data_IF_748832177314
#
_entry.id   IF_748832177314
#
_cell.length_a   1.000
_cell.length_b   1.000
_cell.length_c   1.000
_cell.angle_alpha   90.00
_cell.angle_beta   90.00
_cell.angle_gamma   90.00
#
_symmetry.space_group_name_H-M   'P 1'
#
loop_
_entity.id
_entity.type
_entity.pdbx_description
1 polymer ?
#
# COMPACT_ATOMS: atom_id res chain seq x y z
N UNK A 1 9.46 -24.95 12.70
CA UNK A 1 8.28 -24.08 12.70
C UNK A 1 9.16 -22.61 12.92
N UNK A 2 9.95 -22.37 13.55
CA UNK A 2 10.42 -21.15 13.87
C UNK A 2 10.20 -20.29 12.57
N UNK A 3 11.34 -20.81 11.96
CA UNK A 3 12.02 -20.25 10.48
C UNK A 3 10.44 -20.07 9.52
N UNK A 4 9.84 -20.84 9.58
CA UNK A 4 8.10 -20.41 8.67
C UNK A 4 8.05 -19.06 9.00
N UNK A 5 7.37 -18.65 10.72
CA UNK A 5 6.94 -17.70 10.76
C UNK A 5 8.28 -16.50 10.18
N UNK A 6 9.28 -16.46 10.97
CA UNK A 6 10.09 -15.48 10.20
C UNK A 6 10.12 -15.00 9.61
N UNK A 7 10.25 -15.82 8.17
CA UNK A 7 10.09 -15.85 6.71
C UNK A 7 9.23 -15.31 6.47
N UNK A 8 8.04 -15.49 6.97
CA UNK A 8 6.54 -14.34 6.41
C UNK A 8 6.85 -13.18 7.24
N UNK A 9 7.51 -13.07 8.14
CA UNK A 9 7.30 -11.72 8.77
C UNK A 9 8.43 -10.34 8.05
N UNK A 10 9.17 -11.29 7.67
CA UNK A 10 10.37 -10.81 6.84
C UNK A 10 9.51 -10.24 5.35
N UNK A 11 9.19 -11.49 4.47
CA UNK A 11 8.14 -10.90 3.83
C UNK A 11 7.01 -9.70 3.64
N UNK A 12 6.22 -10.21 4.74
CA UNK A 12 5.24 -8.58 4.85
C UNK A 12 6.21 -7.52 5.13
N UNK A 13 7.31 -7.40 5.70
CA UNK A 13 8.17 -6.14 5.72
C UNK A 13 8.89 -5.84 4.58
N UNK A 14 9.20 -6.54 4.12
CA UNK A 14 10.17 -6.32 2.87
C UNK A 14 9.31 -5.99 2.09
N UNK A 15 7.79 -6.74 1.53
CA UNK A 15 6.73 -5.86 0.79
C UNK A 15 6.66 -4.51 0.98
N UNK A 16 6.10 -4.28 2.44
CA UNK A 16 5.94 -3.20 3.06
C UNK A 16 7.21 -1.78 2.76
N UNK A 17 8.27 -2.28 3.27
CA UNK A 17 8.86 -1.21 2.34
C UNK A 17 9.44 -1.14 1.15
N UNK A 18 8.96 -1.83 0.24
CA UNK A 18 8.77 -1.72 -0.98
C UNK A 18 7.73 -0.65 -1.71
N UNK A 19 6.78 -1.20 -0.94
CA UNK A 19 5.27 0.33 -1.10
C UNK A 19 5.94 1.19 -0.30
N UNK A 20 6.57 1.38 0.42
CA UNK A 20 6.95 2.99 1.24
C UNK A 20 7.84 3.93 0.14
N UNK A 21 8.90 2.95 -0.35
CA UNK A 21 9.88 2.92 -1.59
C UNK A 21 8.93 3.60 -2.32
N UNK A 22 8.00 3.30 -3.11
CA UNK A 22 7.44 3.21 -4.35
C UNK A 22 6.63 4.37 -4.13
N UNK A 23 5.57 4.26 -3.33
CA UNK A 23 4.68 5.16 -2.76
C UNK A 23 5.34 6.64 -2.96
N UNK A 24 6.26 6.81 -1.87
CA UNK A 24 7.16 8.10 -1.81
C UNK A 24 8.03 8.56 -2.78
N UNK A 25 8.35 7.69 -3.99
CA UNK A 25 8.64 8.46 -4.76
C UNK A 25 7.54 8.64 -6.17
N UNK A 26 7.03 8.13 -6.07
CA UNK A 26 5.52 8.08 -6.67
C UNK A 26 5.13 9.58 -6.34
N UNK A 27 5.39 10.30 -5.21
CA UNK A 27 4.70 11.62 -4.29
C UNK A 27 5.49 12.30 -5.03
N UNK A 28 6.86 12.25 -5.08
CA UNK A 28 7.51 13.49 -4.99
C UNK A 28 8.08 14.00 -6.93
N UNK A 29 7.69 12.70 -7.36
CA UNK A 29 8.29 12.50 -8.75
C UNK A 29 6.83 13.37 -9.75
N UNK A 30 7.83 14.07 -10.77
CA UNK A 30 7.01 14.63 -11.59
C UNK A 30 6.59 13.98 -13.10
N UNK A 31 6.74 12.53 -13.06
CA UNK A 31 6.72 11.61 -14.34
C UNK A 31 5.35 10.60 -14.03
N UNK A 32 4.05 11.50 -13.50
CA UNK A 32 2.81 10.12 -13.87
C UNK A 32 2.59 10.04 -14.82
N UNK A 33 2.59 11.11 -16.06
CA UNK A 33 1.97 11.37 -17.37
C UNK A 33 3.31 11.72 -17.79
N UNK A 34 3.68 11.41 -19.34
CA UNK A 34 4.27 12.28 -20.39
C UNK A 34 3.64 12.23 -21.52
N UNK A 35 3.72 13.03 -22.17
CA UNK A 35 3.68 13.96 -23.50
C UNK A 35 3.99 14.67 -24.20
N UNK A 36 3.23 14.67 -25.57
CA UNK A 36 3.31 15.67 -26.47
C UNK A 36 2.11 16.97 -26.31
N UNK A 37 2.48 17.94 -26.64
CA UNK A 37 1.95 18.99 -26.56
C UNK A 37 2.31 19.90 -28.07
N UNK A 38 0.89 19.80 -28.86
CA UNK A 38 1.23 20.54 -29.96
C UNK A 38 0.80 22.37 -30.06
N UNK A 39 1.83 23.11 -29.89
CA UNK A 39 1.94 24.42 -29.99
C UNK A 39 2.57 25.46 -31.46
N UNK A 40 1.74 26.35 -31.91
CA UNK A 40 2.25 27.05 -32.69
C UNK A 40 3.81 27.67 -32.84
N UNK A 41 3.93 27.34 -34.28
CA UNK A 41 5.81 27.93 -34.00
C UNK A 41 5.79 29.32 -33.93
N UNK A 42 6.82 29.29 -33.13
CA UNK A 42 7.09 30.57 -32.93
C UNK A 42 7.84 31.47 -34.28
N UNK A 43 7.56 32.90 -34.06
CA UNK A 43 8.37 33.59 -35.51
C UNK A 43 9.91 33.35 -35.28
N UNK A 44 10.48 33.26 -36.28
CA UNK A 44 11.91 33.33 -36.21
C UNK A 44 12.86 34.69 -36.12
N UNK A 45 13.16 34.71 -34.99
CA UNK A 45 14.27 35.73 -34.82
C UNK A 45 15.81 36.14 -35.34
N UNK A 46 16.48 36.57 -34.81
CA UNK A 46 18.26 37.14 -35.46
C UNK A 46 18.84 36.29 -35.82
N UNK A 47 18.81 35.15 -34.12
CA UNK A 47 19.56 34.38 -33.52
C UNK A 47 19.03 32.81 -34.11
N UNK A 48 17.81 32.23 -33.97
CA UNK A 48 17.12 31.09 -34.30
C UNK A 48 16.80 30.97 -35.87
N UNK A 49 17.45 29.85 -36.34
CA UNK A 49 16.89 29.84 -37.53
C UNK A 49 16.04 27.99 -37.95
N UNK A 50 16.30 27.30 -36.97
CA UNK A 50 15.33 26.52 -36.63
C UNK A 50 14.09 25.73 -36.25
N UNK A 51 12.94 25.46 -36.61
CA UNK A 51 11.67 24.99 -35.89
C UNK A 51 10.96 26.59 -35.67
N UNK A 52 10.98 27.18 -36.72
CA UNK A 52 10.26 28.46 -36.52
C UNK A 52 9.74 28.91 -37.79
N UNK A 53 8.80 29.72 -37.84
CA UNK A 53 7.96 30.14 -38.97
C UNK A 53 8.90 31.38 -39.88
N UNK A 54 9.23 31.18 -40.94
CA UNK A 54 10.01 32.62 -41.60
C UNK A 54 9.28 33.22 -42.53
N UNK A 55 8.57 34.44 -41.72
CA UNK A 55 7.51 35.13 -42.71
C UNK A 55 8.78 35.96 -43.82
N UNK A 56 10.10 35.63 -43.61
CA UNK A 56 11.01 36.26 -44.65
C UNK A 56 10.92 36.14 -46.02
N UNK A 57 10.06 36.46 -46.81
CA UNK A 57 9.99 36.70 -48.29
C UNK A 57 11.16 37.16 -48.42
N UNK A 58 12.46 37.03 -49.19
CA UNK A 58 13.58 37.58 -49.48
C UNK A 58 14.30 38.56 -49.23
N UNK A 59 15.32 38.70 -48.32
CA UNK A 59 16.49 39.92 -47.71
C UNK A 59 16.62 40.85 -48.42
N UNK A 60 15.95 41.34 -49.59
CA UNK A 60 16.07 42.32 -50.13
C UNK A 60 14.89 43.42 -50.89
N UNK A 61 14.01 43.50 -49.47
CA UNK A 61 13.05 44.65 -49.40
C UNK A 61 13.05 45.82 -48.97
N UNK A 62 13.53 46.80 -49.40
CA UNK A 62 13.92 47.91 -48.70
C UNK A 62 12.58 48.36 -48.05
N UNK A 63 12.88 48.85 -46.66
CA UNK A 63 11.94 49.39 -46.07
C UNK A 63 11.27 50.61 -46.48
N UNK A 64 9.88 49.99 -47.14
CA UNK A 64 8.46 51.11 -47.05
C UNK A 64 7.40 50.07 -47.08
N UNK A 65 7.45 49.32 -47.06
CA UNK A 65 6.13 48.78 -47.35
C UNK A 65 5.47 47.94 -45.89
N UNK A 66 4.33 48.68 -44.82
CA UNK A 66 4.10 48.09 -43.78
C UNK A 66 2.77 46.75 -44.18
N UNK A 67 2.26 46.99 -45.46
CA UNK A 67 1.30 46.01 -45.99
C UNK A 67 1.82 44.94 -46.52
N UNK A 68 2.81 44.22 -46.29
CA UNK A 68 3.08 42.89 -47.30
C UNK A 68 2.48 41.96 -46.37
N UNK A 69 1.05 41.52 -47.06
CA UNK A 69 0.37 39.98 -46.63
C UNK A 69 2.10 39.17 -46.48
N UNK A 70 2.17 38.71 -45.74
CA UNK A 70 3.46 37.12 -45.71
C UNK A 70 2.69 35.95 -45.84
N UNK A 71 2.49 35.32 -47.06
CA UNK A 71 2.20 33.78 -47.17
C UNK A 71 2.96 32.90 -46.90
N UNK A 72 3.07 32.44 -46.09
CA UNK A 72 3.43 30.95 -45.41
C UNK A 72 2.93 29.82 -46.61
N UNK A 73 3.82 29.45 -47.00
CA UNK A 73 3.52 28.29 -47.90
C UNK A 73 3.33 26.96 -47.08
N UNK A 74 3.65 26.67 -45.47
CA UNK A 74 3.57 25.33 -44.57
C UNK A 74 2.45 25.28 -44.75
N UNK A 75 1.92 23.86 -45.13
CA UNK A 75 0.41 23.79 -45.24
C UNK A 75 0.15 23.03 -43.92
N UNK A 76 -1.03 23.02 -42.70
CA UNK A 76 -1.86 22.34 -42.20
C UNK A 76 -0.78 21.66 -41.15
N UNK A 77 0.38 20.99 -41.21
CA UNK A 77 0.92 20.14 -39.91
C UNK A 77 2.11 20.64 -39.29
N UNK A 78 3.13 21.44 -40.43
CA UNK A 78 4.30 22.11 -40.27
C UNK A 78 3.96 23.24 -39.52
N UNK A 79 2.94 23.60 -39.30
CA UNK A 79 2.73 24.98 -38.60
C UNK A 79 3.32 24.90 -37.01
N UNK A 80 3.63 23.53 -36.57
CA UNK A 80 3.22 23.13 -35.14
C UNK A 80 4.60 22.64 -35.09
N UNK A 81 4.80 22.79 -33.49
CA UNK A 81 5.79 22.15 -32.54
C UNK A 81 5.36 21.41 -31.57
N UNK A 82 5.93 20.09 -31.49
CA UNK A 82 5.64 19.39 -30.87
C UNK A 82 6.61 19.21 -29.02
N UNK A 83 6.02 19.69 -27.73
CA UNK A 83 6.39 20.01 -26.90
C UNK A 83 6.54 19.22 -25.98
N UNK A 84 7.60 18.72 -25.74
CA UNK A 84 7.52 17.55 -24.59
C UNK A 84 6.62 18.19 -22.83
N UNK A 85 6.26 17.10 -22.51
CA UNK A 85 5.74 17.72 -20.84
C UNK A 85 5.61 16.33 -20.11
N UNK A 86 5.92 16.52 -18.89
CA UNK A 86 5.94 15.37 -18.04
C UNK A 86 4.95 15.91 -16.81
N UNK A 87 4.47 15.41 -16.07
CA UNK A 87 3.50 15.65 -14.98
C UNK A 87 3.11 15.12 -13.93
N UNK A 88 3.37 15.65 -12.83
CA UNK A 88 3.00 15.03 -11.69
C UNK A 88 1.95 15.56 -10.67
N UNK A 89 1.97 15.02 -9.46
CA UNK A 89 0.77 15.53 -8.57
C UNK A 89 0.90 16.86 -8.56
N UNK A 90 2.12 17.58 -8.36
CA UNK A 90 2.55 18.93 -7.69
C UNK A 90 2.99 19.67 -8.98
N UNK A 91 3.57 19.24 -10.00
CA UNK A 91 4.03 19.89 -10.69
C UNK A 91 3.92 19.47 -12.39
N UNK A 92 3.68 20.32 -13.29
CA UNK A 92 3.64 20.11 -14.66
C UNK A 92 4.77 20.81 -15.31
N UNK A 93 5.91 20.08 -15.54
CA UNK A 93 7.02 20.47 -16.62
C UNK A 93 6.85 20.68 -17.83
N UNK A 94 7.29 21.32 -18.75
CA UNK A 94 7.20 21.54 -20.24
C UNK A 94 8.64 22.42 -20.53
N UNK A 95 9.09 21.46 -21.30
CA UNK A 95 10.22 21.47 -22.42
C UNK A 95 10.33 23.28 -23.11
N UNK A 96 11.49 23.61 -22.99
CA UNK A 96 11.22 25.21 -23.44
C UNK A 96 11.91 25.28 -24.97
N UNK A 97 10.44 25.28 -25.67
CA UNK A 97 11.06 25.89 -26.82
C UNK A 97 12.10 26.71 -27.45
N UNK A 98 12.60 27.93 -26.87
CA UNK A 98 13.10 29.04 -26.93
C UNK A 98 14.79 28.99 -26.14
N UNK A 99 14.55 28.03 -25.59
CA UNK A 99 15.96 28.20 -24.90
C UNK A 99 16.17 26.63 -24.18
N UNK A 100 17.34 26.47 -23.79
CA UNK A 100 17.88 25.36 -22.90
C UNK A 100 17.23 24.93 -21.71
N UNK A 101 16.33 24.18 -21.21
CA UNK A 101 15.69 24.03 -19.97
C UNK A 101 13.99 23.62 -19.89
N UNK A 102 13.35 23.76 -19.39
CA UNK A 102 12.29 22.86 -18.39
C UNK A 102 11.30 24.60 -17.93
N UNK A 103 10.01 24.51 -18.35
CA UNK A 103 9.32 25.57 -17.59
C UNK A 103 8.30 24.75 -16.55
N UNK A 104 8.40 24.83 -15.30
CA UNK A 104 7.80 24.08 -14.25
C UNK A 104 6.40 24.92 -14.09
N UNK A 105 4.90 24.70 -13.84
CA UNK A 105 3.70 25.01 -13.43
C UNK A 105 3.42 24.13 -12.64
N UNK A 106 2.50 25.08 -11.15
CA UNK A 106 1.60 23.73 -10.38
C UNK A 106 0.59 23.61 -10.76
N UNK A 107 0.53 22.07 -10.76
CA UNK A 107 -0.54 21.29 -11.09
C UNK A 107 -1.66 21.79 -10.67
N UNK A 108 -2.26 22.32 -9.73
CA UNK A 108 -3.06 22.76 -9.15
C UNK A 108 -3.79 23.83 -9.61
N UNK A 109 -3.44 24.98 -10.72
CA UNK A 109 -3.24 26.27 -11.43
C UNK A 109 -3.63 25.57 -12.50
N UNK A 110 -3.50 24.46 -13.04
CA UNK A 110 -4.31 23.90 -14.63
C UNK A 110 -5.48 22.91 -14.40
N UNK A 111 -5.30 22.59 -13.18
CA UNK A 111 -7.13 21.60 -12.67
C UNK A 111 -8.11 22.40 -13.03
N UNK A 112 -9.23 22.18 -13.31
CA UNK A 112 -10.46 22.88 -13.92
C UNK A 112 -11.01 23.31 -12.30
N UNK A 113 -11.42 24.74 -12.10
CA UNK A 113 -11.72 25.09 -10.61
C UNK A 113 -12.91 24.22 -9.82
N UNK A 114 -13.31 23.48 -10.81
CA UNK A 114 -14.75 22.55 -9.94
C UNK A 114 -13.89 21.22 -9.26
N UNK A 115 -12.69 20.59 -9.37
CA UNK A 115 -11.90 19.80 -9.46
C UNK A 115 -11.06 20.00 -8.45
N UNK A 116 -10.51 21.16 -7.86
CA UNK A 116 -9.71 21.71 -7.50
C UNK A 116 -9.93 20.89 -5.84
N UNK A 117 -11.06 20.71 -5.16
CA UNK A 117 -11.71 19.90 -4.01
C UNK A 117 -11.35 18.77 -4.41
N UNK A 118 -11.61 18.04 -5.13
CA UNK A 118 -11.49 16.63 -5.47
C UNK A 118 -9.33 16.30 -5.52
N UNK A 119 -8.93 17.15 -5.62
CA UNK A 119 -7.35 17.06 -5.82
C UNK A 119 -6.59 17.17 -4.92
N UNK A 120 -7.39 17.58 -3.68
CA UNK A 120 -6.84 17.97 -2.26
C UNK A 120 -7.19 16.99 -1.62
N UNK A 121 -8.39 16.29 -1.49
CA UNK A 121 -8.91 15.12 -0.92
C UNK A 121 -7.79 13.89 -1.90
N UNK A 122 -7.84 14.26 -2.85
CA UNK A 122 -6.51 13.17 -3.37
C UNK A 122 -4.98 13.08 -2.68
N UNK A 123 -4.73 14.55 -2.61
CA UNK A 123 -3.73 14.70 -2.34
C UNK A 123 -3.07 14.34 -0.39
N UNK A 124 -4.41 14.85 -0.13
CA UNK A 124 -4.57 14.12 1.51
C UNK A 124 -4.59 12.83 1.60
N UNK A 125 -5.15 12.05 0.82
CA UNK A 125 -5.38 10.86 1.13
C UNK A 125 -4.08 9.97 0.66
N UNK A 126 -3.34 10.54 -0.20
CA UNK A 126 -2.05 9.84 -0.71
C UNK A 126 -0.91 10.40 0.14
N UNK A 127 -1.20 11.45 1.29
CA UNK A 127 -0.46 11.70 2.20
C UNK A 127 -0.53 10.84 3.43
N UNK A 128 -2.39 10.63 3.69
CA UNK A 128 -2.88 9.60 4.63
C UNK A 128 -2.07 8.23 4.32
N UNK A 129 -2.03 7.97 3.06
CA UNK A 129 -1.64 6.48 2.70
C UNK A 129 -0.12 6.14 2.86
N UNK A 130 0.24 7.36 2.77
CA UNK A 130 2.32 7.22 3.17
C UNK A 130 2.48 7.27 5.05
N UNK A 131 1.70 7.90 5.41
CA UNK A 131 1.89 7.97 6.70
C UNK A 131 1.69 7.07 7.66
N UNK A 132 0.07 6.30 7.35
CA UNK A 132 -0.23 4.75 7.58
C UNK A 132 0.78 3.67 6.94
N UNK A 133 1.39 3.12 6.15
CA UNK A 133 2.56 2.85 5.43
C UNK A 133 3.61 2.84 6.40
N UNK A 134 3.94 3.89 6.76
CA UNK A 134 5.04 4.66 7.61
C UNK A 134 4.27 3.55 9.36
N UNK A 135 3.46 3.94 9.44
CA UNK A 135 2.98 3.26 11.15
C UNK A 135 2.82 1.60 10.65
N UNK A 136 2.72 1.12 9.40
CA UNK A 136 2.27 -0.18 9.28
C UNK A 136 3.74 -0.79 9.55
N UNK A 137 4.68 -0.43 8.83
CA UNK A 137 6.18 -0.54 8.69
C UNK A 137 6.63 -0.95 9.81
N UNK A 138 6.24 0.55 10.61
CA UNK A 138 6.96 0.66 12.26
C UNK A 138 6.39 -0.37 13.10
N UNK A 139 5.16 -0.53 12.95
CA UNK A 139 4.85 -1.68 13.57
C UNK A 139 5.30 -3.26 13.68
N UNK A 140 5.44 -3.52 12.03
CA UNK A 140 5.80 -4.81 11.85
C UNK A 140 7.63 -5.17 11.91
N UNK A 141 8.12 -4.08 12.48
CA UNK A 141 9.53 -3.93 13.17
C UNK A 141 9.82 -4.03 14.00
N UNK A 142 8.50 -3.21 15.16
CA UNK A 142 8.38 -3.78 16.49
C UNK A 142 8.08 -4.95 16.94
N UNK A 143 7.50 -5.83 15.79
CA UNK A 143 7.29 -7.06 15.45
C UNK A 143 8.59 -8.18 15.60
N UNK A 144 9.09 -7.67 14.91
CA UNK A 144 10.84 -7.99 14.44
C UNK A 144 11.52 -8.28 15.67
N UNK A 145 11.45 -7.27 16.13
CA UNK A 145 12.76 -6.86 17.57
C UNK A 145 12.10 -7.24 18.83
N UNK A 146 10.94 -7.71 19.17
CA UNK A 146 10.57 -7.34 20.76
C UNK A 146 9.54 -8.87 20.41
N UNK A 147 10.58 -10.32 19.74
CA UNK A 147 9.68 -11.24 19.73
C UNK A 147 9.95 -12.05 20.88
N UNK A 148 10.45 -11.84 22.21
CA UNK A 148 10.23 -12.14 23.02
C UNK A 148 8.64 -12.53 23.87
N UNK A 149 8.02 -11.92 24.06
CA UNK A 149 6.91 -11.48 24.31
C UNK A 149 5.81 -12.49 23.48
N UNK A 150 5.06 -13.68 23.23
CA UNK A 150 4.34 -13.95 22.00
C UNK A 150 3.14 -13.44 22.08
N UNK A 151 2.49 -12.99 23.28
CA UNK A 151 1.29 -11.88 23.88
C UNK A 151 1.32 -10.40 22.94
N UNK A 152 2.56 -9.75 23.30
CA UNK A 152 2.40 -8.31 23.27
C UNK A 152 2.72 -8.58 21.46
N UNK A 153 3.13 -9.29 20.71
CA UNK A 153 3.71 -10.08 19.52
C UNK A 153 1.73 -9.50 18.37
N UNK A 154 1.22 -10.39 19.37
CA UNK A 154 -0.41 -10.81 18.96
C UNK A 154 -1.01 -9.89 18.42
N UNK A 155 -0.76 -8.47 19.58
CA UNK A 155 -1.17 -7.53 19.64
C UNK A 155 -0.66 -6.26 18.85
N UNK A 156 0.59 -6.27 18.69
CA UNK A 156 1.18 -5.59 17.12
C UNK A 156 0.51 -6.05 15.92
N UNK A 157 0.60 -6.87 15.90
CA UNK A 157 0.23 -7.81 14.62
C UNK A 157 -0.87 -7.89 14.12
N UNK A 158 -1.93 -7.37 14.82
CA UNK A 158 -3.34 -6.47 14.62
C UNK A 158 -3.63 -5.58 14.43
N UNK A 159 -2.59 -4.74 15.24
CA UNK A 159 -2.54 -3.10 14.86
C UNK A 159 -2.10 -3.01 12.93
N UNK A 160 -0.84 -3.87 13.07
CA UNK A 160 0.09 -3.46 12.15
C UNK A 160 -1.12 -4.31 10.86
N UNK A 161 -1.77 -5.04 10.86
CA UNK A 161 -2.69 -5.57 10.09
C UNK A 161 -4.33 -4.75 9.35
N UNK A 162 -4.41 -3.90 10.88
CA UNK A 162 -5.52 -2.66 10.51
C UNK A 162 -4.73 -1.80 9.62
N UNK A 163 -4.23 -0.95 10.35
CA UNK A 163 -3.19 -0.16 9.46
C UNK A 163 -2.74 -0.13 7.99
N UNK A 164 -2.30 -1.90 7.84
CA UNK A 164 -2.10 -1.46 6.45
C UNK A 164 -2.64 -2.22 5.25
N UNK A 165 -4.39 -2.21 6.27
CA UNK A 165 -5.98 -2.53 5.55
C UNK A 165 -6.11 -1.14 4.93
N UNK A 166 -6.15 -0.30 6.22
CA UNK A 166 -6.52 1.17 5.63
C UNK A 166 -5.58 1.79 4.50
N UNK A 167 -4.53 1.97 5.00
CA UNK A 167 -3.51 2.32 3.88
C UNK A 167 -3.72 1.80 2.46
N UNK A 168 -4.10 0.69 2.07
CA UNK A 168 -4.37 0.03 1.14
C UNK A 168 -5.92 0.61 0.28
N UNK A 169 -6.82 0.27 1.27
CA UNK A 169 -7.97 1.30 0.93
C UNK A 169 -7.88 2.76 0.07
N UNK A 170 -7.53 3.67 1.34
CA UNK A 170 -7.01 5.21 0.98
C UNK A 170 -6.42 5.02 -0.42
N UNK A 171 -5.41 4.07 -0.30
CA UNK A 171 -4.36 4.16 -1.89
C UNK A 171 -5.05 4.03 -2.82
N UNK A 172 -5.92 2.94 -2.97
CA UNK A 172 -6.95 2.68 -3.76
C UNK A 172 -7.82 3.76 -4.62
N UNK A 173 -8.22 4.31 -3.64
CA UNK A 173 -9.48 6.07 -3.36
C UNK A 173 -8.51 7.08 -4.15
N UNK A 174 -7.06 7.08 -3.56
CA UNK A 174 -6.54 8.37 -3.75
C UNK A 174 -5.97 7.87 -5.16
N UNK A 175 -5.14 7.38 -5.47
CA UNK A 175 -5.27 6.77 -7.09
C UNK A 175 -5.93 6.72 -8.47
N UNK A 176 -7.03 6.14 -7.65
CA UNK A 176 -7.98 6.63 -8.66
C UNK A 176 -8.87 7.87 -8.45
N UNK A 177 -8.87 8.42 -7.97
CA UNK A 177 -9.20 9.93 -7.29
C UNK A 177 -8.47 10.82 -8.28
N UNK A 178 -7.11 10.48 -8.01
CA UNK A 178 -6.18 11.27 -8.99
C UNK A 178 -6.43 10.98 -10.68
N UNK A 179 -6.07 10.20 -10.95
CA UNK A 179 -5.85 9.60 -12.39
C UNK A 179 -7.62 10.12 -12.54
N UNK A 180 -8.94 9.88 -11.99
CA UNK A 180 -10.32 10.44 -12.77
C UNK A 180 -9.90 12.05 -12.91
N UNK A 181 -9.13 13.00 -11.61
CA UNK A 181 -8.91 14.32 -12.00
C UNK A 181 -7.75 14.71 -13.06
N UNK A 182 -7.14 13.84 -13.46
CA UNK A 182 -6.00 13.86 -14.05
C UNK A 182 -6.66 14.52 -15.20
N UNK A 183 -7.42 12.66 -15.57
CA UNK A 183 -8.36 13.17 -17.08
C UNK A 183 -9.34 13.92 -16.95
N UNK A 184 -9.87 14.66 -16.40
CA UNK A 184 -10.70 15.60 -16.51
C UNK A 184 -10.19 16.86 -16.32
N UNK A 185 -8.33 16.94 -16.14
CA UNK A 185 -7.88 18.39 -16.08
C UNK A 185 -6.99 18.41 -17.55
N UNK A 186 -6.74 17.16 -18.36
CA UNK A 186 -6.48 16.67 -19.75
C UNK A 186 -7.39 17.31 -20.74
N UNK A 187 -9.13 16.92 -20.57
CA UNK A 187 -9.96 16.87 -21.71
C UNK A 187 -10.50 18.53 -21.23
N UNK A 188 -10.36 19.30 -19.86
CA UNK A 188 -11.23 20.47 -19.93
C UNK A 188 -10.26 21.16 -19.62
N UNK A 189 -8.65 21.30 -19.19
CA UNK A 189 -7.94 22.38 -18.60
C UNK A 189 -8.00 23.15 -19.89
N UNK A 190 -6.72 24.27 -19.45
CA UNK A 190 -6.69 25.38 -20.53
C UNK A 190 -6.03 24.79 -21.89
N UNK A 191 -6.37 25.62 -23.13
CA UNK A 191 -6.57 25.16 -24.27
C UNK A 191 -4.81 25.45 -24.34
N UNK A 192 -3.84 26.37 -23.49
CA UNK A 192 -2.15 26.42 -23.66
C UNK A 192 -1.03 25.34 -23.21
N UNK A 193 -2.55 24.49 -22.06
CA UNK A 193 -1.67 22.87 -21.52
C UNK A 193 -2.39 21.76 -22.41
N UNK A 194 -3.41 22.08 -22.70
CA UNK A 194 -3.84 20.59 -23.23
C UNK A 194 -3.19 19.54 -24.16
N UNK A 195 -2.71 18.56 -23.59
CA UNK A 195 -2.01 17.76 -24.24
C UNK A 195 -2.47 17.16 -25.74
N UNK A 196 -1.60 16.65 -26.80
CA UNK A 196 -2.31 16.11 -27.82
C UNK A 196 -2.45 14.42 -28.02
N UNK A 197 -0.92 14.48 -27.64
CA UNK A 197 -0.80 12.69 -26.76
C UNK A 197 -0.35 12.76 -25.89
N UNK A 198 -0.75 11.64 -24.96
CA UNK A 198 0.00 11.29 -23.20
C UNK A 198 -0.46 10.00 -22.92
N UNK A 199 0.76 9.78 -22.17
CA UNK A 199 0.96 8.61 -21.97
C UNK A 199 1.09 7.95 -20.45
N UNK A 200 1.26 7.19 -19.61
CA UNK A 200 1.09 7.48 -18.25
C UNK A 200 2.43 6.68 -18.54
N UNK A 201 3.46 7.60 -17.35
CA UNK A 201 5.07 8.00 -16.80
C UNK A 201 5.30 6.14 -16.23
N UNK A 202 6.60 6.47 -15.73
CA UNK A 202 7.03 5.21 -14.44
C UNK A 202 6.53 5.27 -13.23
N UNK A 203 6.19 6.61 -12.40
CA UNK A 203 5.61 6.95 -11.51
C UNK A 203 4.57 6.82 -11.38
N UNK A 204 3.50 6.50 -12.05
CA UNK A 204 2.30 5.72 -12.31
C UNK A 204 2.07 4.27 -12.29
N UNK A 205 3.24 3.72 -12.75
CA UNK A 205 3.40 2.42 -12.46
C UNK A 205 4.13 2.04 -11.29
N UNK A 206 4.66 2.48 -10.47
CA UNK A 206 5.21 2.70 -9.06
C UNK A 206 3.81 2.83 -8.25
N UNK A 207 3.20 3.55 -8.54
CA UNK A 207 2.29 4.13 -7.56
C UNK A 207 1.30 2.44 -7.77
N UNK A 208 1.19 2.15 -8.77
CA UNK A 208 0.03 0.81 -8.88
C UNK A 208 1.29 -0.20 -8.12
N UNK A 209 1.98 -0.49 -8.29
CA UNK A 209 3.16 -1.41 -7.79
C UNK A 209 3.05 -1.12 -6.27
N UNK A 210 3.05 -0.05 -5.74
CA UNK A 210 3.21 0.22 -3.74
C UNK A 210 1.69 -0.36 -3.53
N UNK A 211 0.51 0.05 -4.13
CA UNK A 211 -0.42 -0.29 -3.80
C UNK A 211 -0.75 -1.78 -3.86
N UNK A 212 0.08 -2.53 -5.02
CA UNK A 212 0.07 -4.09 -5.01
C UNK A 212 0.85 -4.76 -3.81
N UNK A 213 1.71 -4.00 -3.76
CA UNK A 213 3.03 -4.53 -2.59
C UNK A 213 2.04 -4.15 -1.10
N UNK A 214 1.67 -2.80 -1.13
CA UNK A 214 0.86 -2.68 0.28
C UNK A 214 -0.51 -3.80 0.34
N UNK A 215 -1.05 -4.36 -0.41
CA UNK A 215 -2.05 -5.38 -0.35
C UNK A 215 -1.76 -6.38 -0.12
N UNK A 216 -0.93 -7.15 -0.89
CA UNK A 216 0.28 -8.35 -0.44
C UNK A 216 0.90 -8.19 1.11
N UNK A 217 1.40 -7.44 1.45
CA UNK A 217 1.78 -7.47 2.63
C UNK A 217 0.56 -7.56 3.75
N UNK A 218 -0.44 -6.47 3.51
CA UNK A 218 -1.39 -6.62 4.45
C UNK A 218 -2.01 -7.97 4.45
N UNK A 219 -2.44 -8.89 3.55
CA UNK A 219 -2.51 -10.08 3.29
C UNK A 219 -1.87 -11.18 3.86
N UNK A 220 -0.58 -10.94 3.62
CA UNK A 220 0.34 -11.96 4.37
C UNK A 220 0.47 -11.21 6.20
N UNK A 221 -0.07 -9.96 6.63
CA UNK A 221 0.15 -10.00 8.25
C UNK A 221 -1.02 -10.20 8.22
N UNK A 222 -2.05 -10.94 7.72
CA UNK A 222 -3.42 -10.92 8.28
C UNK A 222 -3.29 -12.58 8.35
N UNK A 223 -2.61 -12.98 7.48
CA UNK A 223 -2.87 -14.83 7.28
C UNK A 223 -1.56 -15.06 8.07
N UNK A 224 -0.30 -14.08 8.58
CA UNK A 224 0.65 -14.90 9.64
C UNK A 224 -0.18 -14.35 11.49
N UNK A 225 -1.67 -13.54 11.63
CA UNK A 225 -1.73 -12.74 12.74
C UNK A 225 -3.01 -14.29 12.44
N UNK A 226 -3.61 -14.77 11.94
CA UNK A 226 -4.71 -15.43 11.99
C UNK A 226 -4.65 -17.29 12.14
N UNK A 227 -2.98 -17.30 11.60
CA UNK A 227 -2.10 -18.95 12.06
C UNK A 227 -1.70 -18.52 13.55
N UNK A 228 -1.37 -17.18 14.17
CA UNK A 228 -1.00 -17.28 15.41
C UNK A 228 -2.26 -17.68 16.33
N UNK A 229 -3.19 -17.02 15.69
CA UNK A 229 -4.22 -16.86 16.63
C UNK A 229 -4.81 -18.15 16.79
N UNK A 230 -5.09 -19.52 15.55
CA UNK A 230 -5.36 -20.33 15.48
C UNK A 230 -4.54 -21.27 16.38
N UNK A 231 -3.20 -21.13 16.28
CA UNK A 231 -2.13 -22.03 16.84
C UNK A 231 -2.02 -21.55 18.44
N UNK A 232 -2.50 -20.61 18.93
CA UNK A 232 -2.67 -19.63 20.51
C UNK A 232 -3.95 -20.95 20.87
N UNK A 233 -4.55 -20.98 20.36
CA UNK A 233 -6.32 -21.34 20.51
C UNK A 233 -5.89 -23.15 20.94
N UNK A 234 -5.39 -23.61 19.65
CA UNK A 234 -5.46 -24.70 19.44
C UNK A 234 -4.04 -25.31 20.89
N UNK A 235 -2.85 -24.73 21.27
CA UNK A 235 -2.18 -25.00 22.30
C UNK A 235 -3.39 -24.84 23.79
N UNK A 236 -3.87 -23.98 23.85
CA UNK A 236 -4.70 -23.39 24.90
C UNK A 236 -5.36 -25.23 25.16
N UNK A 237 -5.88 -25.35 23.97
CA UNK A 237 -7.65 -26.62 24.33
C UNK A 237 -6.54 -27.82 24.39
N UNK A 238 -5.01 -28.32 23.71
CA UNK A 238 -4.46 -29.39 24.00
C UNK A 238 -4.37 -29.07 25.66
N UNK A 239 -3.76 -27.71 26.42
CA UNK A 239 -3.51 -27.98 27.37
C UNK A 239 -4.35 -28.14 28.71
N UNK A 240 -5.81 -27.12 28.36
CA UNK A 240 -7.33 -27.66 28.94
C UNK A 240 -7.64 -29.26 28.90
N UNK A 241 -6.81 -29.95 27.78
CA UNK A 241 -7.50 -31.49 27.41
C UNK A 241 -6.44 -32.39 28.75
N UNK A 242 -5.35 -32.00 28.19
CA UNK A 242 -4.26 -32.51 29.07
C UNK A 242 -4.42 -32.13 30.92
N UNK A 243 -5.06 -30.98 30.89
CA UNK A 243 -5.37 -30.87 32.45
C UNK A 243 -6.72 -31.91 32.86
N UNK A 244 -7.58 -31.95 32.04
CA UNK A 244 -8.94 -32.67 31.99
C UNK A 244 -8.40 -34.45 32.14
N UNK A 245 -7.92 -34.48 31.18
CA UNK A 245 -7.23 -36.04 31.73
C UNK A 245 -6.49 -36.55 32.70
N UNK A 246 -5.80 -35.76 33.27
CA UNK A 246 -5.12 -36.11 34.41
C UNK A 246 -6.12 -35.89 35.56
N UNK A 247 -6.69 -34.76 35.68
CA UNK A 247 -7.51 -34.31 36.58
C UNK A 247 -8.77 -35.94 36.78
N UNK A 248 -8.98 -36.77 35.94
CA UNK A 248 -10.05 -38.13 35.53
C UNK A 248 -8.79 -39.35 36.01
N UNK A 249 -7.69 -38.99 36.08
CA UNK A 249 -6.82 -40.07 36.05
C UNK A 249 -6.80 -40.18 37.47
N UNK A 250 -6.75 -38.63 37.93
CA UNK A 250 -6.76 -38.83 39.53
C UNK A 250 -7.74 -39.21 39.87
N UNK A 251 -9.17 -38.79 39.85
CA UNK A 251 -10.64 -39.32 40.15
C UNK A 251 -10.61 -40.30 40.45
N UNK A 252 -10.41 -41.18 39.38
CA UNK A 252 -10.30 -42.72 39.05
C UNK A 252 -9.56 -43.24 39.94
N UNK A 253 -8.38 -43.04 40.34
CA UNK A 253 -7.20 -43.74 41.28
C UNK A 253 -7.86 -43.38 42.66
N UNK A 254 -8.43 -42.35 43.18
CA UNK A 254 -8.68 -42.00 44.23
C UNK A 254 -9.76 -43.18 44.53
N UNK A 255 -11.27 -43.46 43.45
CA UNK A 255 -12.39 -44.34 43.89
C UNK A 255 -11.59 -45.17 43.85
N UNK A 256 -10.89 -45.94 43.05
CA UNK A 256 -10.05 -47.20 43.41
C UNK A 256 -9.53 -47.65 44.71
N UNK A 257 -8.91 -46.58 45.14
CA UNK A 257 -7.98 -46.50 46.54
C UNK A 257 -9.07 -47.00 47.60
N UNK A 258 -10.33 -45.83 47.40
CA UNK A 258 -11.22 -46.03 48.47
C UNK A 258 -12.50 -47.31 48.08
N UNK A 259 -12.37 -47.75 47.31
CA UNK A 259 -13.37 -49.16 46.91
C UNK A 259 -12.36 -49.88 47.44
N UNK A 260 -11.57 -50.05 47.25
CA UNK A 260 -10.34 -51.11 47.81
C UNK A 260 -10.40 -51.49 49.52
N UNK A 261 -10.31 -50.12 49.88
CA UNK A 261 -10.35 -49.66 51.24
C UNK A 261 -11.81 -50.30 52.02
N UNK A 262 -12.71 -49.59 51.42
CA UNK A 262 -13.94 -50.77 51.96
C UNK A 262 -14.18 -52.12 51.87
N UNK A 263 -13.74 -52.22 51.08
CA UNK A 263 -13.91 -53.97 50.60
C UNK A 263 -13.31 -54.79 51.53
N UNK A 264 -11.25 -54.02 52.16
CA UNK A 264 -10.84 -54.80 53.27
C UNK A 264 -11.49 -54.70 54.48
N UNK A 265 -11.83 -53.44 54.52
CA UNK A 265 -12.75 -53.09 55.95
C UNK A 265 -14.17 -54.22 56.27
N UNK A 266 -14.72 -54.50 55.12
CA UNK A 266 -15.81 -55.73 55.26
C UNK A 266 -15.53 -56.91 54.91
N UNK A 267 -14.16 -57.24 54.42
CA UNK A 267 -13.92 -58.59 54.66
C UNK A 267 -13.00 -59.03 56.68
N UNK A 268 -12.47 -57.60 56.78
CA UNK A 268 -11.91 -57.72 57.83
C UNK A 268 -13.14 -57.99 59.23
N UNK A 269 -14.13 -56.77 59.14
CA UNK A 269 -15.46 -57.43 59.61
C UNK A 269 -16.14 -58.54 60.14
N UNK A 270 -15.93 -59.00 58.53
CA UNK A 270 -16.48 -60.34 58.09
C UNK A 270 -15.80 -61.58 59.13
N UNK A 271 -14.48 -61.64 58.98
CA UNK A 271 -13.38 -62.07 59.82
C UNK A 271 -13.82 -62.58 61.20
N UNK A 272 -13.50 -60.87 61.91
CA UNK A 272 -14.22 -60.71 63.32
C UNK A 272 -15.31 -61.33 63.21
N UNK A 273 -16.43 -60.94 62.77
CA UNK A 273 -17.57 -61.60 63.09
C UNK A 273 -17.78 -63.06 63.18
N UNK A 274 -16.70 -63.77 61.97
CA UNK A 274 -17.14 -65.33 61.88
C UNK A 274 -15.79 -65.64 62.91
N UNK A 275 -15.10 -65.31 63.78
CA UNK A 275 -13.82 -65.61 65.22
C UNK A 275 -15.14 -65.03 66.57
N UNK A 276 -16.05 -64.14 66.30
CA UNK A 276 -17.03 -64.20 67.57
C UNK A 276 -17.95 -65.43 67.51
N UNK A 277 -17.99 -65.82 66.13
CA UNK A 277 -19.16 -66.79 66.02
C UNK A 277 -18.62 -68.43 66.41
N UNK A 278 -17.55 -68.58 66.26
CA UNK A 278 -16.93 -69.42 66.48
C UNK A 278 -16.06 -69.62 67.98
N UNK A 279 -15.76 -68.34 68.63
CA UNK A 279 -16.13 -68.26 70.30
C UNK A 279 -17.33 -68.08 71.15
N UNK A 280 -18.16 -68.25 70.12
CA UNK A 280 -19.27 -68.47 71.15
C UNK A 280 -20.27 -69.16 70.93
N UNK A 281 -19.63 -70.64 70.49
CA UNK A 281 -19.90 -71.85 70.03
C UNK A 281 -19.63 -72.81 71.54
N UNK A 282 -20.32 -73.47 72.47
CA UNK A 282 -20.06 -74.41 73.20
C UNK A 282 -20.11 -75.31 73.00
N UNK A 283 -19.20 -76.36 73.18
CA UNK A 283 -19.26 -77.84 73.14
C UNK A 283 -21.06 -78.63 73.58
#
# INVERSE_FOLDING_TARGET
MKTNRRCRALLAVSLNLMALLFSTTAFITTHWCEGTQRVPKPSCGKEKKTNCLNYSGNETANETNQNVVHYSWETGDDRFLFRYFHTGIWYSCEENINAAGEKCRSFIDLAPASEKGVLWLSVVSEVLYIMLLVVGFSLMCLELFHSSSVIDGLKLNAFAAVFTVLSGLLGMVAHMMYTQVFQVTVSLGPEDWRPHTWDYGWSFCLAWGSFTCCMAASVTTLNSYTKTVIEFRHKRKIFEQGFREEQNFLDQEAIKYFRERTEEERAEAGDLRLQCLHSCSPN
#
